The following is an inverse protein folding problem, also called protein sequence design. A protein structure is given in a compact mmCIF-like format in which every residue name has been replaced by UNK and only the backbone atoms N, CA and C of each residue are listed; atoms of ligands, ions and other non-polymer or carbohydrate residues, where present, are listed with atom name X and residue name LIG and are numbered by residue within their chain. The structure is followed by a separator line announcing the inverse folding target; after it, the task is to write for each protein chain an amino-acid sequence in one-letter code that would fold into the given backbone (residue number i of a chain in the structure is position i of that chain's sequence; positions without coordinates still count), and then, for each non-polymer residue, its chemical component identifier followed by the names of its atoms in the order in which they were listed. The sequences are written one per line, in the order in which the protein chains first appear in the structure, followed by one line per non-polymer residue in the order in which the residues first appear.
data_IF_378172589608
#
_entry.id   IF_378172589608
#
_cell.length_a   1.000
_cell.length_b   1.000
_cell.length_c   1.000
_cell.angle_alpha   90.00
_cell.angle_beta   90.00
_cell.angle_gamma   90.00
#
_symmetry.space_group_name_H-M   'P 1'
#
loop_
_entity.id
_entity.type
_entity.pdbx_description
1 polymer ?
#
# COMPACT_ATOMS: atom_id res chain seq x y z
N UNK A 1 3.96 -8.88 -13.59
CA UNK A 1 4.52 -7.72 -13.20
C UNK A 1 3.42 -6.59 -12.70
N UNK A 2 3.08 -6.24 -11.60
CA UNK A 2 2.26 -5.64 -11.44
C UNK A 2 2.33 -4.11 -11.69
N UNK A 3 1.08 -3.52 -11.71
CA UNK A 3 1.27 -2.01 -11.94
C UNK A 3 1.43 -1.01 -10.95
N UNK A 4 2.59 -0.70 -11.03
CA UNK A 4 3.00 0.23 -9.58
C UNK A 4 2.54 1.31 -9.48
N UNK A 5 1.96 2.08 -10.28
CA UNK A 5 0.86 3.19 -10.40
C UNK A 5 -0.38 2.94 -9.66
N UNK A 6 -1.17 1.57 -10.04
CA UNK A 6 -1.84 1.99 -9.62
C UNK A 6 -2.31 1.06 -8.00
N UNK A 7 -0.93 0.41 -7.32
CA UNK A 7 -0.19 -0.06 -6.20
C UNK A 7 -0.53 1.46 -5.50
N UNK A 8 0.40 2.11 -6.17
CA UNK A 8 0.77 3.41 -5.57
C UNK A 8 -0.35 4.68 -4.92
N UNK A 9 -1.55 4.50 -5.99
CA UNK A 9 -2.18 5.04 -5.66
C UNK A 9 -3.40 4.53 -4.45
N UNK A 10 -3.40 3.87 -4.85
CA UNK A 10 -4.13 2.61 -3.84
C UNK A 10 -2.84 3.14 -2.23
N UNK A 11 -2.37 3.19 -2.47
CA UNK A 11 -1.61 2.97 -0.99
C UNK A 11 -2.09 4.54 -0.38
N UNK A 12 -1.82 5.07 -1.54
CA UNK A 12 -2.07 6.60 -1.35
C UNK A 12 -3.33 7.07 -0.64
N UNK A 13 -4.44 6.33 -1.09
CA UNK A 13 -5.96 6.53 -0.82
C UNK A 13 -6.19 6.08 0.44
N UNK A 14 -5.17 5.03 0.95
CA UNK A 14 -5.63 4.57 2.37
C UNK A 14 -4.56 4.94 3.32
N UNK A 15 -3.67 5.40 3.04
CA UNK A 15 -3.20 6.54 3.86
C UNK A 15 -3.45 7.77 3.98
N UNK A 16 -4.01 8.52 3.36
CA UNK A 16 -4.83 9.75 2.82
C UNK A 16 -5.76 10.19 3.33
N UNK A 17 -6.80 9.00 2.83
CA UNK A 17 -7.90 9.63 3.09
C UNK A 17 -8.96 8.59 4.32
N UNK A 18 -8.02 7.23 4.67
CA UNK A 18 -8.59 6.61 5.48
C UNK A 18 -7.83 6.75 7.06
N UNK A 19 -6.55 7.08 6.65
CA UNK A 19 -5.69 7.25 7.73
C UNK A 19 -5.18 5.92 8.08
N UNK A 20 -5.10 5.06 7.81
CA UNK A 20 -4.71 3.76 7.57
C UNK A 20 -3.55 3.52 8.11
N UNK A 21 -2.74 2.75 8.86
CA UNK A 21 -1.08 2.78 9.19
C UNK A 21 -0.98 2.01 7.82
N UNK A 22 0.66 1.68 7.76
CA UNK A 22 1.22 0.82 6.90
C UNK A 22 0.88 -0.65 7.21
N UNK A 23 0.85 -0.93 8.43
CA UNK A 23 0.98 -2.56 8.45
C UNK A 23 -1.07 -2.75 8.56
N UNK A 24 -2.06 -1.98 8.72
CA UNK A 24 -3.49 -2.42 8.23
C UNK A 24 -3.59 -2.35 6.95
N UNK A 25 -3.00 -1.38 6.30
CA UNK A 25 -3.37 -1.33 4.50
C UNK A 25 -2.34 -2.73 4.02
N UNK A 26 -1.49 -3.23 4.80
CA UNK A 26 -0.84 -4.66 4.09
C UNK A 26 -1.87 -5.51 4.71
N UNK A 27 -2.43 -5.71 5.48
CA UNK A 27 -3.42 -7.03 6.08
C UNK A 27 -4.85 -6.52 5.26
N UNK A 28 -5.03 -5.62 5.05
CA UNK A 28 -6.37 -5.05 4.38
C UNK A 28 -5.92 -5.45 3.00
N UNK A 29 -5.05 -5.27 1.86
CA UNK A 29 -4.56 -5.67 0.83
C UNK A 29 -4.60 -7.37 0.32
N UNK A 30 -3.86 -7.93 1.80
CA UNK A 30 -3.82 -9.59 1.88
C UNK A 30 -5.15 -10.15 1.98
N UNK A 31 -5.94 -9.28 2.59
CA UNK A 31 -7.58 -10.15 2.73
C UNK A 31 -8.19 -9.57 1.75
N UNK A 32 -8.41 -8.43 0.80
CA UNK A 32 -9.29 -8.24 0.12
C UNK A 32 -8.80 -8.55 -1.38
N UNK A 33 -7.19 -8.58 -1.40
CA UNK A 33 -6.65 -8.36 -3.03
C UNK A 33 -5.81 -9.91 -3.03
N UNK A 34 -6.22 -10.74 -3.71
CA UNK A 34 -5.91 -12.33 -3.72
C UNK A 34 -5.28 -11.79 -5.00
N UNK A 35 -3.72 -12.69 -4.54
CA UNK A 35 -2.46 -12.09 -5.08
C UNK A 35 -1.38 -11.31 -4.90
N UNK A 36 -2.18 -10.04 -4.32
CA UNK A 36 -1.09 -8.93 -4.43
C UNK A 36 -0.52 -9.15 -2.40
N UNK A 37 0.67 -9.51 -2.89
CA UNK A 37 1.14 -10.09 -1.54
C UNK A 37 2.25 -8.63 -1.24
N UNK A 38 1.79 -7.50 -0.28
CA UNK A 38 2.79 -6.44 0.10
C UNK A 38 2.92 -6.21 1.41
N UNK A 39 4.22 -6.24 1.70
CA UNK A 39 4.59 -5.79 3.41
C UNK A 39 4.89 -4.60 3.53
N UNK A 40 4.52 -4.30 4.77
CA UNK A 40 4.27 -3.00 5.57
C UNK A 40 5.76 -2.24 5.20
N UNK A 41 6.78 -2.97 5.14
CA UNK A 41 8.11 -2.33 5.17
C UNK A 41 7.85 -2.16 3.52
N UNK A 42 7.37 -2.56 2.39
CA UNK A 42 8.03 -1.70 1.34
C UNK A 42 7.19 -0.53 1.43
N UNK A 43 5.67 -0.72 2.17
CA UNK A 43 4.74 0.67 1.98
C UNK A 43 5.69 1.86 2.47
N UNK A 44 6.51 1.57 3.87
CA UNK A 44 7.20 2.67 4.30
C UNK A 44 8.52 3.09 3.44
N UNK A 45 8.81 1.92 2.43
CA UNK A 45 9.57 2.25 1.53
C UNK A 45 9.36 3.29 0.53
N UNK A 46 8.05 3.17 -0.13
CA UNK A 46 7.62 4.08 -0.48
C UNK A 46 7.03 5.16 -0.14
N UNK A 47 6.60 5.65 0.89
CA UNK A 47 6.36 7.13 1.62
C UNK A 47 8.11 7.61 1.87
N UNK A 48 9.03 6.52 2.18
CA UNK A 48 10.45 7.23 2.48
C UNK A 48 11.23 7.88 1.13
N UNK A 49 10.62 7.13 -0.05
CA UNK A 49 10.91 7.67 -1.32
C UNK A 49 10.40 8.84 -2.00
N UNK A 50 9.21 9.09 -1.52
CA UNK A 50 8.59 10.45 -1.53
C UNK A 50 7.39 9.74 -2.85
N UNK A 51 7.12 8.25 -2.90
CA UNK A 51 6.20 8.36 -3.71
C UNK A 51 4.87 8.30 -3.65
N UNK A 52 4.64 8.30 -2.19
CA UNK A 52 3.18 8.66 -1.38
C UNK A 52 2.80 10.03 -1.16
#
# INVERSE_FOLDING_TARGET
MYNNEKLVALLRKYLMKFFWSPQQISKRLELENNGIKISYQTIYRYIYNGKL
#
